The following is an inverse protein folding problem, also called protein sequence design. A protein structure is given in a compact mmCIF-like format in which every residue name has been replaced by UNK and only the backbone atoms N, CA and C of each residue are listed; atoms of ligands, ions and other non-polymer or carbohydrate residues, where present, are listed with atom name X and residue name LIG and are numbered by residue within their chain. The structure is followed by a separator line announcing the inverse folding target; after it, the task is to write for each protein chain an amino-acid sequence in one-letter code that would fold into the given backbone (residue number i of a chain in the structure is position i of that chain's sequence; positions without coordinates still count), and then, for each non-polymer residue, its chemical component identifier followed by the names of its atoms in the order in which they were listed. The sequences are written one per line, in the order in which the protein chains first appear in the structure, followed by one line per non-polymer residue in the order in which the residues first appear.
data_IF_499451648788
#
_entry.id   IF_499451648788
#
_cell.length_a   1.000
_cell.length_b   1.000
_cell.length_c   1.000
_cell.angle_alpha   90.00
_cell.angle_beta   90.00
_cell.angle_gamma   90.00
#
_symmetry.space_group_name_H-M   'P 1'
#
loop_
_entity.id
_entity.type
_entity.pdbx_description
1 polymer ?
#
# COMPACT_ATOMS: atom_id res chain seq x y z
N UNK A 1 12.78 29.24 12.47
CA UNK A 1 12.91 29.66 10.81
C UNK A 1 12.60 28.23 9.86
N UNK A 2 13.69 27.73 10.46
CA UNK A 2 14.14 26.23 9.90
C UNK A 2 13.13 25.30 10.22
N UNK A 3 12.65 25.76 11.16
CA UNK A 3 11.37 24.18 11.73
C UNK A 3 10.33 24.78 10.67
N UNK A 4 9.76 25.80 10.40
CA UNK A 4 8.80 26.06 9.69
C UNK A 4 8.72 25.43 8.26
N UNK A 5 10.02 25.97 7.63
CA UNK A 5 10.45 25.76 6.53
C UNK A 5 10.82 24.00 6.10
N UNK A 6 11.27 24.04 7.31
CA UNK A 6 10.96 22.07 6.97
C UNK A 6 9.73 21.25 7.07
N UNK A 7 8.77 21.93 7.98
CA UNK A 7 7.82 21.92 7.91
C UNK A 7 6.53 21.81 6.82
N UNK A 8 6.84 23.04 6.14
CA UNK A 8 5.90 23.08 4.64
C UNK A 8 7.13 22.35 3.74
N UNK A 9 8.39 22.39 3.67
CA UNK A 9 8.73 20.82 2.63
C UNK A 9 8.03 19.77 3.11
N UNK A 10 7.85 19.03 3.84
CA UNK A 10 7.50 17.91 4.19
C UNK A 10 6.21 17.81 3.94
N UNK A 11 5.36 19.04 4.00
CA UNK A 11 4.05 18.78 3.87
C UNK A 11 3.45 18.79 1.81
N UNK A 12 4.35 19.76 1.26
CA UNK A 12 4.48 19.41 -0.28
C UNK A 12 4.83 18.19 -0.47
N UNK A 13 6.08 17.71 -0.05
CA UNK A 13 6.25 16.51 -0.60
C UNK A 13 5.46 15.28 -0.43
N UNK A 14 5.02 15.75 0.80
CA UNK A 14 3.41 14.53 1.18
C UNK A 14 2.29 14.76 0.38
N UNK A 15 1.71 16.55 -0.38
CA UNK A 15 0.69 16.05 -1.32
C UNK A 15 1.42 15.79 -2.73
N UNK A 16 2.33 16.04 -3.04
CA UNK A 16 3.20 14.92 -4.29
C UNK A 16 2.96 13.83 -4.43
N UNK A 17 3.20 13.35 -2.90
CA UNK A 17 3.37 11.51 -3.07
C UNK A 17 2.26 11.11 -3.17
N UNK A 18 1.28 11.77 -2.19
CA UNK A 18 -0.19 11.19 -2.56
C UNK A 18 -1.23 11.56 -4.21
N UNK A 19 -0.89 12.52 -4.68
CA UNK A 19 -1.30 12.97 -5.65
C UNK A 19 -0.33 12.16 -6.68
N UNK A 20 0.67 11.80 -6.56
CA UNK A 20 1.53 10.43 -8.05
C UNK A 20 0.73 9.09 -7.14
N UNK A 21 0.18 8.90 -6.09
CA UNK A 21 -0.49 7.58 -5.81
C UNK A 21 -1.84 7.33 -6.45
N UNK A 22 -2.45 8.50 -6.16
CA UNK A 22 -3.87 8.95 -6.79
C UNK A 22 -3.86 8.79 -7.92
N UNK A 23 -3.20 9.28 -8.95
CA UNK A 23 -2.79 9.49 -10.58
C UNK A 23 -2.53 8.17 -11.05
N UNK A 24 -1.74 7.18 -10.37
CA UNK A 24 -1.67 6.06 -10.64
C UNK A 24 -2.92 5.16 -10.06
N UNK A 25 -3.78 4.93 -9.45
CA UNK A 25 -4.67 4.34 -8.51
C UNK A 25 -5.91 4.41 -9.66
N UNK A 26 -6.28 5.57 -9.80
CA UNK A 26 -7.84 6.02 -10.21
C UNK A 26 -7.84 5.16 -11.61
N UNK A 27 -6.60 5.55 -12.69
CA UNK A 27 -6.62 5.46 -14.38
C UNK A 27 -6.78 3.48 -14.09
N UNK A 28 -5.77 2.97 -13.18
CA UNK A 28 -5.49 1.30 -12.79
C UNK A 28 -6.66 0.61 -12.78
N UNK A 29 -7.54 1.20 -11.49
CA UNK A 29 -8.75 0.75 -10.78
C UNK A 29 -10.04 0.64 -11.83
N UNK A 30 -10.02 1.62 -12.67
CA UNK A 30 -10.84 1.62 -13.89
C UNK A 30 -10.91 0.76 -14.89
N UNK A 31 -9.93 0.13 -14.88
CA UNK A 31 -9.06 -0.50 -16.52
C UNK A 31 -9.32 -2.15 -15.93
N UNK A 32 -9.37 -2.15 -15.05
CA UNK A 32 -8.84 -3.70 -14.36
C UNK A 32 -10.43 -4.52 -13.66
N UNK A 33 -10.95 -3.27 -13.40
CA UNK A 33 -12.58 -3.64 -12.49
C UNK A 33 -13.55 -4.66 -12.55
N UNK A 34 -12.99 -5.83 -14.09
CA UNK A 34 -13.96 -6.61 -14.34
C UNK A 34 -13.43 -8.12 -14.41
N UNK A 35 -12.12 -8.39 -13.67
CA UNK A 35 -11.89 -9.54 -13.76
C UNK A 35 -11.54 -9.78 -11.93
N UNK A 36 -12.51 -10.53 -11.64
CA UNK A 36 -12.41 -11.45 -9.82
C UNK A 36 -10.34 -11.20 -9.29
N UNK A 37 -10.01 -11.75 -9.83
CA UNK A 37 -8.63 -11.92 -9.72
C UNK A 37 -7.65 -10.39 -9.61
N UNK A 38 -7.75 -9.78 -10.41
CA UNK A 38 -7.72 -8.34 -10.52
C UNK A 38 -8.19 -7.59 -9.73
N UNK A 39 -9.17 -7.54 -9.50
CA UNK A 39 -9.84 -6.59 -8.39
C UNK A 39 -9.07 -7.14 -7.01
N UNK A 40 -8.50 -8.50 -6.55
CA UNK A 40 -7.86 -8.74 -5.45
C UNK A 40 -6.65 -7.96 -5.53
N UNK A 41 -5.14 -7.84 -6.73
CA UNK A 41 -4.51 -7.18 -6.43
C UNK A 41 -5.05 -5.78 -6.40
N UNK A 42 -5.89 -5.22 -7.24
CA UNK A 42 -6.07 -3.57 -6.59
C UNK A 42 -6.67 -3.21 -5.52
N UNK A 43 -7.34 -4.27 -4.94
CA UNK A 43 -8.00 -3.84 -3.37
C UNK A 43 -6.54 -3.94 -2.29
N UNK A 44 -5.45 -4.90 -3.12
CA UNK A 44 -4.08 -4.93 -2.09
C UNK A 44 -3.56 -3.78 -2.30
N UNK A 45 -3.27 -2.88 -3.53
CA UNK A 45 -2.69 -1.80 -3.59
C UNK A 45 -3.60 -0.72 -2.89
N UNK A 46 -4.70 -0.56 -3.31
CA UNK A 46 -5.86 0.30 -2.89
C UNK A 46 -5.64 0.47 -0.97
N UNK A 47 -5.18 -0.53 -0.49
CA UNK A 47 -5.34 -1.22 0.92
C UNK A 47 -3.75 -0.64 1.39
N UNK A 48 -3.18 -1.33 0.72
CA UNK A 48 -1.41 -0.60 0.96
C UNK A 48 -1.28 1.04 0.97
N UNK A 49 -1.88 2.04 -0.34
CA UNK A 49 -1.73 2.98 -0.30
C UNK A 49 -2.76 3.69 0.66
N UNK A 50 -3.52 3.21 0.95
CA UNK A 50 -4.73 3.92 2.04
C UNK A 50 -4.12 3.59 3.33
N UNK A 51 -3.35 2.79 3.65
CA UNK A 51 -2.96 2.46 5.22
C UNK A 51 -1.67 3.28 4.87
N UNK A 52 -1.12 3.77 4.28
CA UNK A 52 0.39 4.80 3.99
C UNK A 52 -0.01 5.77 4.21
N UNK A 53 -1.18 6.35 3.76
CA UNK A 53 -1.65 7.87 3.87
C UNK A 53 -2.44 7.90 5.28
N UNK A 54 -3.29 7.27 5.72
CA UNK A 54 -3.40 7.46 6.64
C UNK A 54 -2.45 7.31 8.32
N UNK A 55 -1.60 6.66 7.94
CA UNK A 55 -0.36 6.26 9.44
C UNK A 55 -0.04 7.54 9.03
N UNK A 56 0.50 7.99 7.92
CA UNK A 56 0.74 9.11 7.70
C UNK A 56 0.69 10.67 8.02
N UNK A 57 -1.22 10.20 8.48
CA UNK A 57 -1.92 11.58 8.35
C UNK A 57 -2.01 12.09 10.07
N UNK A 58 -2.46 10.18 10.92
CA UNK A 58 -2.47 10.11 11.89
C UNK A 58 -0.89 10.50 13.03
N UNK A 59 -0.02 10.32 12.31
CA UNK A 59 1.49 11.00 12.55
C UNK A 59 1.49 12.37 12.63
N UNK A 60 1.21 13.47 11.82
CA UNK A 60 1.37 14.46 11.74
C UNK A 60 0.53 14.96 12.51
N UNK A 61 -0.71 14.77 12.75
CA UNK A 61 -2.06 14.72 13.30
C UNK A 61 -1.18 14.71 14.93
N UNK A 62 -0.48 13.50 15.31
CA UNK A 62 0.16 13.33 16.43
C UNK A 62 0.91 14.34 17.55
N UNK A 63 1.92 14.11 16.17
CA UNK A 63 2.98 15.62 16.26
C UNK A 63 2.01 17.06 16.66
N UNK A 64 1.51 17.44 15.83
CA UNK A 64 0.56 18.67 16.14
C UNK A 64 -0.07 18.93 17.31
N UNK A 65 -0.45 17.61 17.81
CA UNK A 65 -1.34 17.53 19.30
C UNK A 65 -0.08 17.74 20.28
N UNK A 66 0.79 16.83 19.90
CA UNK A 66 1.90 16.58 21.62
C UNK A 66 2.26 18.26 21.24
N UNK A 67 2.41 19.27 20.33
CA UNK A 67 3.15 20.45 20.56
C UNK A 67 2.51 21.56 21.11
N UNK A 68 0.79 21.58 21.22
CA UNK A 68 -0.46 22.20 21.25
C UNK A 68 -0.21 21.62 23.08
N UNK A 69 -0.14 19.76 23.48
CA UNK A 69 -0.64 19.63 25.20
C UNK A 69 0.09 19.14 25.81
N UNK A 70 1.33 19.44 25.36
CA UNK A 70 3.10 19.25 26.19
C UNK A 70 3.15 17.50 26.50
N UNK A 71 1.65 17.07 26.37
CA UNK A 71 1.93 15.77 26.90
C UNK A 71 0.83 14.35 26.39
N UNK A 72 2.53 13.62 26.66
CA UNK A 72 1.50 12.19 26.83
C UNK A 72 1.10 11.34 25.69
N UNK A 73 0.74 11.58 24.34
CA UNK A 73 -0.14 11.25 23.50
C UNK A 73 0.64 10.58 22.40
N UNK A 74 2.36 11.08 22.45
CA UNK A 74 3.01 9.99 22.15
C UNK A 74 3.28 8.50 22.75
N UNK A 75 3.21 8.17 23.71
CA UNK A 75 3.28 7.14 24.54
C UNK A 75 1.72 6.23 23.98
N UNK A 76 0.77 6.32 23.34
CA UNK A 76 -0.25 5.88 23.27
C UNK A 76 -0.15 6.02 21.74
N UNK A 77 0.76 6.38 20.98
CA UNK A 77 1.08 6.02 19.40
C UNK A 77 2.24 5.11 18.89
N UNK A 78 2.66 4.79 20.10
CA UNK A 78 4.18 4.12 19.51
C UNK A 78 3.37 2.46 19.98
N UNK A 79 2.52 2.16 21.01
CA UNK A 79 1.91 0.33 20.74
C UNK A 79 1.07 0.58 19.33
N UNK A 80 -0.03 1.07 18.96
CA UNK A 80 -0.82 1.34 17.82
C UNK A 80 0.22 1.62 16.64
N UNK A 81 1.07 2.22 16.50
CA UNK A 81 2.12 2.17 15.45
C UNK A 81 2.68 0.83 15.35
N UNK A 82 3.22 0.13 16.59
CA UNK A 82 3.89 -1.50 16.48
C UNK A 82 2.54 -2.53 15.59
N UNK A 83 1.53 -2.31 16.52
CA UNK A 83 0.34 -3.25 16.01
C UNK A 83 -0.04 -3.01 14.29
N UNK A 84 0.21 -1.49 14.02
CA UNK A 84 -0.20 -1.34 12.40
C UNK A 84 0.78 -2.15 12.24
N UNK A 85 2.01 -1.61 11.91
CA UNK A 85 3.41 -2.18 11.45
C UNK A 85 3.53 -4.04 11.13
N UNK A 86 2.96 -4.26 12.28
CA UNK A 86 3.01 -6.14 12.56
C UNK A 86 1.84 -6.74 11.62
N UNK A 87 0.52 -5.95 11.73
CA UNK A 87 -0.64 -5.91 10.57
C UNK A 87 -0.19 -5.84 9.33
N UNK A 88 0.52 -4.92 8.55
CA UNK A 88 0.90 -4.23 7.36
C UNK A 88 1.98 -4.68 6.97
N UNK A 89 2.60 -5.31 7.78
CA UNK A 89 3.66 -6.66 7.33
C UNK A 89 2.91 -8.22 7.16
N UNK A 90 2.06 -8.51 8.46
CA UNK A 90 1.80 -9.86 8.26
C UNK A 90 0.18 -10.17 6.90
N UNK A 91 -0.63 -9.42 7.05
CA UNK A 91 -1.61 -9.46 6.39
C UNK A 91 -1.24 -9.23 4.95
N UNK A 92 -0.66 -7.87 4.32
CA UNK A 92 0.20 -7.56 2.94
C UNK A 92 1.06 -8.40 2.29
N UNK A 93 1.78 -9.08 2.81
CA UNK A 93 2.75 -10.22 2.65
C UNK A 93 2.18 -11.40 2.02
N UNK A 94 1.31 -11.57 3.29
CA UNK A 94 0.38 -12.85 2.80
C UNK A 94 -0.64 -13.09 2.03
N UNK A 95 -1.46 -11.48 1.74
CA UNK A 95 -1.98 -11.39 0.36
C UNK A 95 -0.95 -11.04 -0.70
N UNK A 96 -0.22 -10.66 -0.41
CA UNK A 96 0.79 -10.77 -2.08
C UNK A 96 1.39 -11.85 -2.89
N UNK A 97 1.61 -12.90 -1.38
CA UNK A 97 2.24 -13.94 -1.76
C UNK A 97 1.34 -15.02 -2.69
N UNK A 98 -0.34 -14.82 -1.74
CA UNK A 98 -1.16 -15.49 -2.61
C UNK A 98 -1.74 -15.12 -3.59
N UNK A 99 -1.52 -13.91 -4.20
CA UNK A 99 -1.61 -13.56 -5.71
C UNK A 99 -0.40 -13.94 -6.42
N UNK A 100 0.79 -14.00 -6.62
CA UNK A 100 1.90 -14.08 -6.70
C UNK A 100 1.88 -15.83 -7.46
N UNK A 101 1.33 -16.69 -6.26
CA UNK A 101 1.19 -18.34 -6.37
C UNK A 101 0.06 -18.54 -7.43
N UNK A 102 -0.94 -17.57 -7.14
CA UNK A 102 -2.17 -18.02 -8.25
C UNK A 102 -1.97 -17.19 -9.27
N UNK A 103 -1.13 -16.52 -9.81
CA UNK A 103 -0.37 -16.15 -11.03
C UNK A 103 -0.23 -16.86 -11.81
N UNK A 104 0.48 -17.59 -11.94
CA UNK A 104 0.85 -18.72 -12.71
C UNK A 104 -0.26 -19.89 -13.27
N UNK A 105 -0.62 -19.82 -11.90
CA UNK A 105 -2.14 -20.62 -12.04
C UNK A 105 -3.76 -20.23 -12.92
N UNK A 106 -3.18 -18.49 -12.50
CA UNK A 106 -4.46 -17.73 -13.51
C UNK A 106 -3.92 -17.71 -15.16
N UNK A 107 -2.72 -17.57 -15.67
CA UNK A 107 -2.63 -17.78 -16.93
C UNK A 107 -2.63 -19.00 -17.42
N UNK A 108 -2.44 -20.66 -16.98
CA UNK A 108 -2.56 -21.37 -17.30
C UNK A 108 -4.22 -21.93 -17.35
N UNK A 109 -4.78 -21.37 -16.40
CA UNK A 109 -6.68 -21.49 -16.18
C UNK A 109 -7.24 -20.69 -17.79
N UNK A 110 -6.57 -19.30 -17.43
CA UNK A 110 -7.15 -18.68 -19.30
C UNK A 110 -6.67 -19.36 -20.47
N UNK A 111 -5.32 -19.98 -20.30
CA UNK A 111 -5.12 -20.88 -21.39
C UNK A 111 -5.92 -21.68 -21.75
N UNK A 112 -6.44 -22.92 -20.84
CA UNK A 112 -7.26 -23.57 -20.66
C UNK A 112 -8.80 -23.18 -21.06
N UNK A 113 -9.17 -22.28 -20.46
CA UNK A 113 -10.36 -21.53 -20.96
C UNK A 113 -10.56 -21.27 -22.18
N UNK A 114 -9.49 -20.64 -22.97
CA UNK A 114 -9.46 -20.51 -24.75
C UNK A 114 -9.91 -22.43 -24.96
N UNK A 115 -9.12 -22.54 -24.72
CA UNK A 115 -8.91 -24.82 -25.76
C UNK A 115 -10.26 -25.01 -25.49
N UNK A 116 -10.84 -24.34 -24.17
CA UNK A 116 -12.23 -25.01 -24.15
C UNK A 116 -13.45 -24.34 -24.98
N UNK A 117 -12.99 -23.12 -24.68
CA UNK A 117 -13.84 -22.56 -26.03
C UNK A 117 -13.91 -22.95 -27.67
N UNK A 118 -12.51 -22.85 -27.83
CA UNK A 118 -12.17 -23.26 -28.98
C UNK A 118 -12.55 -24.50 -29.19
N UNK A 119 -12.16 -25.45 -28.84
CA UNK A 119 -12.50 -27.00 -28.79
C UNK A 119 -14.11 -27.66 -28.74
N UNK A 120 -14.72 -27.13 -27.39
CA UNK A 120 -15.97 -27.40 -27.48
C UNK A 120 -17.52 -26.15 -27.51
N UNK A 121 -16.52 -24.96 -28.12
CA UNK A 121 -17.69 -23.57 -28.47
C UNK A 121 -18.20 -23.14 -26.34
N UNK A 122 -17.42 -23.77 -25.76
CA UNK A 122 -17.76 -22.72 -24.46
C UNK A 122 -18.18 -21.31 -24.15
N UNK A 123 -19.55 -21.01 -23.37
CA UNK A 123 -19.65 -19.37 -23.69
C UNK A 123 -19.17 -18.60 -23.17
N UNK A 124 -18.13 -18.79 -21.93
CA UNK A 124 -17.73 -17.91 -21.05
C UNK A 124 -16.51 -17.33 -21.89
N UNK A 125 -15.73 -17.44 -22.87
CA UNK A 125 -15.06 -16.46 -23.46
C UNK A 125 -15.05 -15.16 -24.19
N UNK A 126 -16.23 -15.02 -24.42
CA UNK A 126 -16.63 -13.90 -25.15
C UNK A 126 -16.90 -12.71 -24.13
N UNK A 127 -17.13 -13.15 -22.80
CA UNK A 127 -18.02 -12.39 -21.79
C UNK A 127 -16.98 -12.14 -20.97
N UNK A 128 -15.62 -12.89 -20.95
CA UNK A 128 -13.77 -12.69 -20.33
C UNK A 128 -13.22 -11.40 -21.14
N UNK A 129 -13.13 -11.43 -22.66
CA UNK A 129 -12.72 -10.74 -23.52
C UNK A 129 -13.51 -9.39 -23.56
N UNK A 130 -14.77 -9.36 -23.87
CA UNK A 130 -15.49 -8.26 -23.33
C UNK A 130 -15.20 -7.03 -21.71
N UNK A 131 -14.84 -8.05 -20.83
CA UNK A 131 -14.67 -7.68 -19.29
C UNK A 131 -13.09 -6.81 -19.15
N UNK A 132 -12.48 -7.39 -19.72
CA UNK A 132 -10.77 -7.33 -19.86
C UNK A 132 -10.52 -6.24 -20.90
N UNK A 133 -11.10 -6.29 -22.22
CA UNK A 133 -11.12 -5.18 -23.30
C UNK A 133 -9.87 -6.24 -23.64
N UNK A 134 -9.78 -7.25 -24.42
CA UNK A 134 -9.17 -7.86 -24.69
C UNK A 134 -9.34 -9.00 -26.27
N UNK A 135 -8.54 -9.43 -26.89
CA UNK A 135 -8.74 -10.50 -27.62
C UNK A 135 -7.71 -11.93 -28.05
N UNK A 136 -8.51 -12.72 -27.96
CA UNK A 136 -7.68 -14.06 -28.02
C UNK A 136 -6.52 -14.16 -26.73
N UNK A 137 -6.16 -15.06 -26.86
CA UNK A 137 -5.35 -15.05 -25.90
C UNK A 137 -4.05 -14.53 -25.53
N UNK A 138 -3.19 -14.61 -27.21
CA UNK A 138 -2.13 -13.58 -27.61
C UNK A 138 -2.40 -12.51 -28.83
N UNK A 139 -3.60 -12.75 -29.05
CA UNK A 139 -4.12 -11.38 -29.80
C UNK A 139 -5.20 -12.10 -30.57
N UNK A 140 -5.96 -11.08 -31.88
CA UNK A 140 -6.56 -11.25 -32.71
C UNK A 140 -6.12 -13.02 -33.39
N UNK A 141 -4.52 -13.00 -33.30
CA UNK A 141 -3.99 -14.14 -34.44
C UNK A 141 -4.69 -15.23 -33.40
N UNK A 142 -4.79 -15.52 -32.17
CA UNK A 142 -5.72 -16.63 -31.48
C UNK A 142 -7.05 -17.45 -32.61
N UNK A 143 -7.37 -16.29 -32.57
CA UNK A 143 -8.94 -17.17 -33.42
C UNK A 143 -8.43 -17.61 -34.86
N UNK A 144 -7.18 -17.11 -35.90
CA UNK A 144 -7.05 -17.38 -36.92
C UNK A 144 -6.06 -18.80 -36.59
N UNK A 145 -5.19 -19.07 -36.03
CA UNK A 145 -4.83 -20.27 -35.57
C UNK A 145 -5.63 -21.82 -35.13
N UNK A 146 -7.20 -21.54 -34.81
CA UNK A 146 -7.81 -22.26 -34.96
C UNK A 146 -9.17 -22.08 -35.83
N UNK A 147 -8.27 -21.43 -36.98
CA UNK A 147 -9.68 -21.09 -38.38
C UNK A 147 -11.03 -20.58 -37.61
N UNK A 148 -10.99 -19.82 -36.52
CA UNK A 148 -12.26 -18.98 -36.04
C UNK A 148 -12.47 -17.69 -36.94
N UNK A 149 -13.57 -17.32 -36.67
CA UNK A 149 -13.37 -15.86 -37.13
C UNK A 149 -13.31 -14.92 -36.33
N UNK A 150 -12.49 -14.28 -36.65
CA UNK A 150 -12.30 -12.79 -34.91
C UNK A 150 -13.74 -12.64 -34.89
N UNK A 151 -14.09 -12.15 -33.97
CA UNK A 151 -15.57 -11.57 -33.00
C UNK A 151 -15.50 -9.57 -33.34
N UNK A 152 -16.49 -9.53 -34.00
CA UNK A 152 -16.48 -8.11 -33.45
C UNK A 152 -16.38 -7.15 -32.67
N UNK A 153 -16.15 -7.69 -31.85
CA UNK A 153 -16.20 -6.90 -30.02
C UNK A 153 -14.21 -6.65 -30.52
N UNK A 154 -13.49 -7.67 -31.17
CA UNK A 154 -12.14 -7.63 -31.15
C UNK A 154 -11.63 -6.07 -32.00
N UNK A 155 -12.46 -5.70 -32.71
CA UNK A 155 -12.01 -5.29 -33.78
C UNK A 155 -12.44 -3.05 -33.47
N UNK A 156 -11.43 -3.15 -33.03
CA UNK A 156 -11.01 -1.37 -32.51
C UNK A 156 -10.44 -0.72 -33.49
N UNK A 157 -10.99 0.13 -34.45
CA UNK A 157 -10.33 1.08 -35.47
C UNK A 157 -9.18 1.52 -35.57
N UNK A 158 -8.81 1.98 -34.43
CA UNK A 158 -7.93 3.11 -33.85
C UNK A 158 -6.33 2.23 -33.13
N UNK A 159 -6.89 0.64 -33.08
CA UNK A 159 -5.67 0.57 -32.52
C UNK A 159 -5.79 -1.48 -32.31
N UNK A 160 -4.41 -1.51 -32.62
CA UNK A 160 -4.44 -3.25 -32.63
C UNK A 160 -4.43 -3.97 -31.30
N UNK A 161 -5.70 -4.70 -30.90
CA UNK A 161 -6.20 -5.08 -29.66
C UNK A 161 -5.25 -5.85 -28.92
N UNK A 162 -5.01 -6.21 -27.88
CA UNK A 162 -4.08 -6.67 -27.50
C UNK A 162 -4.53 -7.99 -26.87
N UNK A 163 -3.20 -8.83 -26.61
CA UNK A 163 -3.77 -10.81 -26.55
C UNK A 163 -4.67 -10.39 -24.72
N UNK A 164 -4.91 -11.33 -24.48
CA UNK A 164 -5.49 -11.41 -23.21
C UNK A 164 -4.71 -11.77 -22.23
N UNK A 165 -3.77 -12.48 -22.53
CA UNK A 165 -2.50 -13.52 -21.68
C UNK A 165 -1.36 -12.18 -21.76
N UNK A 166 -1.34 -11.48 -22.77
CA UNK A 166 -0.43 -9.75 -22.75
C UNK A 166 -0.86 -8.73 -21.55
N UNK A 167 -2.33 -8.61 -21.37
CA UNK A 167 -2.72 -8.10 -20.63
C UNK A 167 -2.82 -7.89 -19.59
N UNK A 168 -2.25 -9.35 -19.06
CA UNK A 168 -2.07 -10.00 -18.00
C UNK A 168 -0.75 -10.33 -17.57
N UNK A 169 0.39 -10.65 -18.14
CA UNK A 169 1.38 -10.42 -18.10
C UNK A 169 1.84 -8.96 -18.36
N UNK A 170 1.83 -8.13 -19.37
CA UNK A 170 1.67 -6.65 -19.03
C UNK A 170 1.47 -5.26 -18.00
N UNK A 171 0.38 -5.68 -17.45
CA UNK A 171 -0.15 -4.85 -16.49
C UNK A 171 -0.09 -5.88 -15.64
N UNK A 172 -0.62 -6.57 -15.30
CA UNK A 172 -0.57 -7.72 -13.12
C UNK A 172 0.93 -7.71 -12.91
N UNK A 173 1.75 -8.20 -14.02
CA UNK A 173 3.21 -8.48 -13.21
C UNK A 173 3.73 -7.33 -12.96
N UNK A 174 3.87 -5.80 -13.27
CA UNK A 174 4.06 -4.81 -13.35
C UNK A 174 3.53 -4.60 -11.71
N UNK A 175 2.10 -4.34 -11.51
CA UNK A 175 1.16 -4.10 -11.12
C UNK A 175 1.74 -4.66 -9.61
N UNK A 176 2.19 -6.30 -9.57
CA UNK A 176 2.34 -7.38 -8.28
C UNK A 176 4.08 -6.27 -7.71
N UNK A 177 4.96 -5.88 -8.58
CA UNK A 177 6.11 -5.73 -8.14
C UNK A 177 5.93 -4.09 -7.65
N UNK A 178 5.16 -3.19 -8.04
CA UNK A 178 4.74 -2.04 -7.82
C UNK A 178 4.14 -2.22 -6.43
N UNK A 179 3.12 -3.09 -5.80
CA UNK A 179 2.97 -3.17 -4.94
C UNK A 179 4.11 -4.03 -3.74
N UNK A 180 4.70 -4.88 -4.33
CA UNK A 180 6.09 -5.32 -3.32
C UNK A 180 6.94 -3.98 -2.90
N UNK A 181 7.26 -3.02 -4.16
CA UNK A 181 7.73 -1.92 -3.59
C UNK A 181 6.97 -1.03 -3.13
N UNK A 182 5.71 -0.86 -2.76
CA UNK A 182 4.99 -0.21 -2.17
C UNK A 182 5.05 -0.89 -0.29
N UNK A 183 4.33 -1.85 -0.75
CA UNK A 183 4.77 -2.65 0.35
C UNK A 183 5.98 -2.61 1.65
N UNK A 184 7.36 -2.37 0.78
CA UNK A 184 8.60 -1.96 1.23
C UNK A 184 8.59 -0.77 1.48
N UNK A 185 8.21 0.22 0.97
CA UNK A 185 8.33 1.70 1.16
C UNK A 185 7.63 1.81 2.57
N UNK A 186 6.50 1.10 2.91
CA UNK A 186 5.56 1.13 3.50
C UNK A 186 6.10 1.08 4.67
N UNK A 187 6.59 -0.31 5.01
CA UNK A 187 7.12 -0.70 6.08
C UNK A 187 8.43 0.41 6.59
N UNK A 188 9.25 0.68 5.23
CA UNK A 188 10.23 1.78 5.91
C UNK A 188 9.62 3.01 6.61
N UNK A 189 8.54 3.41 5.83
CA UNK A 189 8.21 5.14 6.87
C UNK A 189 7.61 4.54 8.03
N UNK A 190 6.84 3.21 8.07
CA UNK A 190 6.57 3.10 9.47
C UNK A 190 7.71 2.56 10.60
N UNK A 191 8.78 2.63 10.10
CA UNK A 191 9.70 1.86 10.54
C UNK A 191 10.72 3.62 11.06
N UNK A 192 10.55 4.10 10.47
CA UNK A 192 11.19 5.70 10.47
C UNK A 192 9.76 6.44 11.63
N UNK A 193 9.05 6.40 11.14
CA UNK A 193 8.34 7.02 12.28
C UNK A 193 8.18 6.56 13.64
N UNK A 194 8.85 5.23 13.64
CA UNK A 194 8.49 4.45 14.91
C UNK A 194 9.69 4.97 15.93
N UNK A 195 11.03 4.73 14.71
CA UNK A 195 12.73 5.29 15.63
C UNK A 195 12.28 6.79 16.16
N UNK A 196 11.70 7.38 15.49
CA UNK A 196 12.01 9.02 16.08
C UNK A 196 11.09 9.17 16.89
N UNK A 197 9.19 8.26 16.80
CA UNK A 197 8.66 8.13 18.04
C UNK A 197 9.53 7.69 19.25
N UNK A 198 9.99 6.82 19.58
CA UNK A 198 10.37 6.36 20.11
C UNK A 198 11.78 6.76 21.36
N UNK A 199 12.52 7.66 20.00
CA UNK A 199 13.54 8.27 20.43
C UNK A 199 13.13 9.73 21.08
N UNK A 200 11.80 10.34 20.77
CA UNK A 200 11.57 11.13 21.53
C UNK A 200 11.13 10.87 23.12
N UNK A 201 10.21 9.67 22.89
CA UNK A 201 9.84 8.64 24.37
C UNK A 201 11.19 8.89 25.00
N UNK A 202 12.10 8.41 25.07
CA UNK A 202 13.47 8.06 25.03
C UNK A 202 13.95 9.62 25.61
N UNK A 203 13.93 10.43 25.01
CA UNK A 203 14.79 11.47 25.99
C UNK A 203 13.67 12.30 26.97
N UNK A 204 12.28 11.63 27.00
CA UNK A 204 11.77 12.78 27.69
C UNK A 204 11.38 12.24 29.33
N UNK A 205 11.79 10.57 28.74
CA UNK A 205 11.85 9.57 30.28
C UNK A 205 12.76 9.70 30.77
N UNK A 206 14.17 9.92 30.03
CA UNK A 206 14.98 10.32 30.52
C UNK A 206 15.29 12.10 31.51
N UNK A 207 14.90 12.76 30.98
CA UNK A 207 14.24 13.72 31.68
C UNK A 207 13.60 13.89 33.20
N UNK A 208 12.48 13.31 32.55
CA UNK A 208 11.55 12.94 34.10
C UNK A 208 12.42 12.00 35.04
N UNK A 209 12.88 11.09 34.81
CA UNK A 209 14.04 10.35 35.51
C UNK A 209 15.00 11.31 36.48
N UNK A 210 15.65 12.52 35.64
CA UNK A 210 16.26 13.12 35.97
C UNK A 210 15.78 14.47 36.68
N UNK A 211 14.45 15.13 36.50
CA UNK A 211 13.70 15.51 37.10
C UNK A 211 13.62 15.13 38.55
N UNK A 212 12.77 13.59 38.47
CA UNK A 212 12.11 13.23 40.03
C UNK A 212 13.74 12.97 40.82
N UNK A 213 14.63 12.64 39.64
CA UNK A 213 16.01 12.82 41.27
C UNK A 213 16.53 13.96 41.92
N UNK A 214 16.44 14.66 41.24
CA UNK A 214 16.90 16.58 40.92
C UNK A 214 16.05 16.57 42.62
N UNK A 215 14.71 16.65 42.25
CA UNK A 215 13.47 17.05 43.52
C UNK A 215 14.02 16.50 44.77
N UNK A 216 13.89 14.68 44.58
CA UNK A 216 14.61 13.98 45.70
C UNK A 216 15.43 14.02 46.30
N UNK A 217 16.80 14.65 46.06
CA UNK A 217 17.85 15.47 46.64
C UNK A 217 17.57 16.74 47.63
N UNK A 218 16.73 17.83 46.70
CA UNK A 218 16.34 19.20 47.08
C UNK A 218 15.58 18.87 48.95
N UNK A 219 14.87 17.74 48.59
CA UNK A 219 13.24 17.12 49.75
C UNK A 219 14.25 16.70 50.51
N UNK A 220 15.29 15.68 50.31
CA UNK A 220 16.29 15.37 51.62
C UNK A 220 17.10 16.36 51.72
N UNK A 221 17.71 17.03 51.69
CA UNK A 221 18.31 18.74 51.61
C UNK A 221 17.78 19.55 52.73
N UNK A 222 16.65 19.72 52.12
CA UNK A 222 15.18 20.39 52.98
C UNK A 222 15.05 19.78 54.13
N UNK A 223 14.89 18.43 54.50
CA UNK A 223 14.19 17.85 55.24
C UNK A 223 15.42 17.62 56.57
N UNK A 224 16.60 17.52 56.21
CA UNK A 224 17.76 17.73 56.84
C UNK A 224 18.30 19.13 57.72
N UNK A 225 17.85 20.48 56.68
CA UNK A 225 17.74 21.51 57.79
C UNK A 225 16.82 21.46 58.64
N UNK A 226 15.62 21.04 58.26
CA UNK A 226 14.59 21.47 59.10
C UNK A 226 14.91 20.77 60.74
N UNK A 227 15.22 19.32 60.55
CA UNK A 227 15.73 18.69 61.58
C UNK A 227 17.10 19.10 62.58
N UNK A 228 17.70 20.05 62.06
CA UNK A 228 19.10 20.69 62.89
C UNK A 228 18.77 21.90 62.99
N UNK A 229 17.32 22.58 63.64
CA UNK A 229 16.91 23.53 63.79
C UNK A 229 15.67 23.77 64.52
#
# INVERSE_FOLDING_TARGET
MVDDMIRKLTGILFGLILAVLCRVTVPLTRRLKNTEKAINVINCFNALTSTVSITLCLYLVSIYLANLSGHWLVYGLVPLQIFVLHWTYFAMTKQLEAINMNYSSFLDSLTLKWLAHSNFNETDWPSLENAMRCCGVEGPRSYMDFLQGVPSHCYNPDLITPGCSHLVKHNLKPMLQISVLLLRLTIFVELVILLISSAKLFKKLVSLIGDRKRKRIIMHCLNFIKNTY
#
